data_IF_581636930969
#
_entry.id   IF_581636930969
#
_cell.length_a   1.000
_cell.length_b   1.000
_cell.length_c   1.000
_cell.angle_alpha   90.00
_cell.angle_beta   90.00
_cell.angle_gamma   90.00
#
_symmetry.space_group_name_H-M   'P 1'
#
loop_
_entity.id
_entity.type
_entity.pdbx_description
1 polymer ?
#
# COMPACT_ATOMS: atom_id res chain seq x y z
N UNK A 1 -22.18 0.57 -5.35
CA UNK A 1 -21.08 -0.24 -4.28
C UNK A 1 -19.70 0.28 -5.05
N UNK A 2 -19.99 -0.31 -6.30
CA UNK A 2 -18.06 -0.18 -7.35
C UNK A 2 -17.44 0.68 -6.84
N UNK A 3 -18.00 2.10 -6.80
CA UNK A 3 -16.85 3.46 -6.43
C UNK A 3 -16.41 3.63 -5.13
N UNK A 4 -17.05 3.06 -4.46
CA UNK A 4 -16.00 2.47 -2.92
C UNK A 4 -15.06 1.86 -3.03
N UNK A 5 -15.34 0.77 -3.42
CA UNK A 5 -14.53 -0.51 -3.93
C UNK A 5 -13.12 0.35 -4.91
N UNK A 6 -13.51 0.74 -5.74
CA UNK A 6 -12.60 1.40 -7.04
C UNK A 6 -11.81 2.75 -5.82
N UNK A 7 -12.08 3.73 -5.29
CA UNK A 7 -11.43 4.54 -4.43
C UNK A 7 -10.47 3.46 -3.62
N UNK A 8 -11.04 2.81 -3.29
CA UNK A 8 -9.88 1.85 -2.24
C UNK A 8 -9.03 1.29 -3.00
N UNK A 9 -9.34 0.52 -3.84
CA UNK A 9 -8.39 -0.14 -4.88
C UNK A 9 -7.43 1.27 -5.02
N UNK A 10 -7.99 2.04 -6.25
CA UNK A 10 -6.95 2.96 -6.63
C UNK A 10 -5.90 3.56 -5.74
N UNK A 11 -5.91 4.08 -3.95
CA UNK A 11 -5.06 4.48 -3.09
C UNK A 11 -4.38 3.19 -2.70
N UNK A 12 -4.66 1.71 -2.39
CA UNK A 12 -4.27 0.93 -1.73
C UNK A 12 -2.86 0.78 -3.32
N UNK A 13 -3.89 0.31 -4.61
CA UNK A 13 -2.66 0.22 -5.76
C UNK A 13 -1.59 1.04 -5.32
N UNK A 14 -1.87 2.44 -5.59
CA UNK A 14 -1.03 3.24 -5.81
C UNK A 14 -0.16 3.42 -4.65
N UNK A 15 -0.19 3.73 -3.37
CA UNK A 15 0.45 3.61 -2.40
C UNK A 15 1.24 2.42 -2.13
N UNK A 16 0.89 1.17 -2.52
CA UNK A 16 1.58 -0.03 -2.98
C UNK A 16 2.89 -0.13 -3.42
N UNK A 17 2.54 0.38 -4.99
CA UNK A 17 3.63 0.87 -6.08
C UNK A 17 4.48 1.97 -5.24
N UNK A 18 3.92 2.84 -4.71
CA UNK A 18 4.80 3.91 -4.34
C UNK A 18 5.83 3.24 -3.76
N UNK A 19 5.46 2.70 -2.45
CA UNK A 19 6.48 2.06 -1.23
C UNK A 19 7.51 0.78 -1.98
N UNK A 20 7.10 0.77 -2.93
CA UNK A 20 8.19 -0.13 -3.75
C UNK A 20 9.30 0.27 -5.06
N UNK A 21 8.02 1.28 -5.20
CA UNK A 21 9.22 2.41 -6.04
C UNK A 21 10.12 3.18 -5.47
N UNK A 22 10.06 3.41 -3.92
CA UNK A 22 10.60 4.48 -3.65
C UNK A 22 12.28 3.64 -2.75
N UNK A 23 11.94 2.33 -2.17
CA UNK A 23 13.61 1.92 -1.88
C UNK A 23 13.12 0.04 -2.10
N UNK A 24 13.41 -0.40 -3.21
CA UNK A 24 13.20 -1.94 -3.67
C UNK A 24 13.54 -2.68 -2.81
N UNK A 25 14.76 -2.19 -2.24
CA UNK A 25 15.92 -2.68 -1.06
C UNK A 25 15.42 -3.07 0.47
N UNK A 26 14.89 -2.00 0.97
CA UNK A 26 14.18 -2.42 2.19
C UNK A 26 12.79 -3.18 2.29
N UNK A 27 13.53 -4.20 3.01
CA UNK A 27 12.67 -5.73 3.00
C UNK A 27 11.56 -5.11 3.90
N UNK A 28 11.26 -3.82 4.56
CA UNK A 28 10.44 -3.04 5.23
C UNK A 28 9.12 -2.79 4.39
N UNK A 29 9.54 -2.13 3.19
CA UNK A 29 8.55 -1.39 2.28
C UNK A 29 8.27 -2.18 1.32
N UNK A 30 9.27 -2.96 0.98
CA UNK A 30 8.29 -4.37 0.26
C UNK A 30 7.19 -5.72 0.65
N UNK A 31 7.19 -5.72 2.04
CA UNK A 31 6.10 -6.14 2.80
C UNK A 31 4.99 -5.75 2.79
N UNK A 32 5.52 -4.00 3.33
CA UNK A 32 3.93 -2.80 3.05
C UNK A 32 3.43 -3.12 1.83
N UNK A 33 4.16 -3.27 0.85
CA UNK A 33 3.66 -2.66 -0.36
C UNK A 33 2.86 -4.23 -1.03
N UNK A 34 3.74 -5.93 -1.06
CA UNK A 34 2.82 -6.55 -1.05
C UNK A 34 1.62 -6.99 -0.38
N UNK A 35 1.95 -6.87 1.10
CA UNK A 35 0.48 -6.68 1.66
C UNK A 35 -0.56 -5.45 0.59
N UNK A 36 -0.28 -4.28 1.10
CA UNK A 36 -1.20 -3.16 -0.06
C UNK A 36 -1.57 -3.91 -1.71
N UNK A 37 -0.90 -4.18 -2.41
CA UNK A 37 -1.33 -4.90 -3.60
C UNK A 37 -2.16 -5.75 -3.55
N UNK A 38 -1.68 -7.16 -2.87
CA UNK A 38 -2.62 -8.20 -2.51
C UNK A 38 -4.05 -7.90 -2.25
N UNK A 39 -4.05 -6.79 -1.44
CA UNK A 39 -5.44 -6.26 -0.59
C UNK A 39 -5.87 -5.78 -1.79
N UNK A 40 -5.56 -4.86 -2.46
CA UNK A 40 -6.54 -4.02 -4.01
C UNK A 40 -6.34 -5.06 -4.67
N UNK A 41 -5.62 -6.43 -4.92
CA UNK A 41 -5.92 -7.37 -6.03
C UNK A 41 -7.22 -8.59 -5.75
N UNK A 42 -7.27 -8.24 -3.98
CA UNK A 42 -8.42 -9.06 -3.42
C UNK A 42 -9.87 -8.60 -3.99
N UNK A 43 -9.88 -7.17 -3.78
CA UNK A 43 -11.11 -6.24 -3.87
C UNK A 43 -11.26 -6.36 -4.86
N UNK A 44 -10.28 -6.62 -6.20
CA UNK A 44 -11.31 -6.57 -7.39
C UNK A 44 -11.74 -7.72 -8.13
N UNK A 45 -10.93 -9.04 -7.56
CA UNK A 45 -11.37 -10.48 -7.41
C UNK A 45 -12.52 -10.64 -6.84
N UNK A 46 -12.87 -10.03 -5.35
CA UNK A 46 -14.45 -9.55 -5.02
C UNK A 46 -15.55 -9.59 -5.93
N UNK A 47 -15.49 -8.20 -6.30
CA UNK A 47 -15.76 -7.70 -7.58
C UNK A 47 -16.19 -8.66 -8.97
N UNK A 48 -15.04 -9.17 -9.43
CA UNK A 48 -15.60 -10.35 -10.28
C UNK A 48 -15.59 -11.82 -10.40
N UNK A 49 -15.73 -12.31 -9.35
CA UNK A 49 -15.62 -13.68 -8.54
C UNK A 49 -16.78 -14.18 -7.66
N UNK A 50 -17.17 -12.44 -6.66
CA UNK A 50 -17.38 -12.77 -5.39
C UNK A 50 -19.05 -13.62 -5.34
N UNK A 51 -19.71 -13.70 -6.48
CA UNK A 51 -21.09 -14.34 -6.23
C UNK A 51 -20.93 -16.17 -6.49
N UNK A 52 -19.30 -16.14 -6.68
CA UNK A 52 -19.04 -17.31 -7.13
C UNK A 52 -19.21 -18.33 -5.92
N UNK A 53 -19.51 -19.81 -5.37
CA UNK A 53 -19.63 -20.83 -4.45
C UNK A 53 -17.66 -20.82 -4.19
N UNK A 54 -16.77 -21.24 -5.68
CA UNK A 54 -15.85 -21.38 -5.21
C UNK A 54 -15.12 -20.35 -4.81
N UNK A 55 -15.34 -19.10 -4.63
CA UNK A 55 -14.80 -18.06 -4.42
C UNK A 55 -14.39 -17.87 -2.76
N UNK A 56 -15.42 -18.47 -1.92
CA UNK A 56 -15.44 -18.28 -0.65
C UNK A 56 -14.01 -19.00 0.08
N UNK A 57 -13.85 -20.20 -0.64
CA UNK A 57 -12.54 -20.66 0.12
C UNK A 57 -11.15 -19.79 -0.08
N UNK A 58 -11.30 -19.07 -1.35
CA UNK A 58 -10.32 -18.31 -1.88
C UNK A 58 -10.06 -17.09 -1.17
N UNK A 59 -11.42 -16.47 -0.92
CA UNK A 59 -11.57 -15.45 -0.30
C UNK A 59 -11.04 -15.30 1.13
N UNK A 60 -11.17 -16.03 1.99
CA UNK A 60 -10.29 -16.39 3.33
C UNK A 60 -9.07 -16.13 2.98
N UNK A 61 -8.42 -16.94 1.89
CA UNK A 61 -7.41 -16.80 1.71
C UNK A 61 -6.48 -15.03 1.17
N UNK A 62 -7.32 -14.33 0.71
CA UNK A 62 -7.05 -13.05 0.26
C UNK A 62 -7.32 -12.00 1.44
N UNK A 63 -8.16 -12.60 2.40
CA UNK A 63 -8.18 -11.92 3.66
C UNK A 63 -6.81 -11.95 4.37
N UNK A 64 -5.99 -13.50 4.89
CA UNK A 64 -5.55 -13.85 5.56
C UNK A 64 -3.62 -13.46 5.00
N UNK A 65 -3.66 -13.13 3.64
CA UNK A 65 -2.34 -12.78 3.08
C UNK A 65 -1.87 -11.75 3.08
N UNK A 66 -2.67 -10.44 3.08
CA UNK A 66 -2.35 -8.92 3.59
C UNK A 66 -1.89 -8.95 4.88
N UNK A 67 -2.73 -9.82 6.04
CA UNK A 67 -2.45 -9.89 7.37
C UNK A 67 -1.35 -10.38 7.54
N UNK A 68 -1.16 -11.37 6.98
CA UNK A 68 0.26 -11.85 6.86
C UNK A 68 1.06 -10.93 6.96
N UNK A 69 1.09 -10.24 5.72
CA UNK A 69 2.76 -9.53 5.16
C UNK A 69 3.17 -8.75 6.09
N UNK A 70 1.71 -7.83 6.57
CA UNK A 70 1.70 -6.88 7.50
C UNK A 70 2.34 -7.39 9.32
N UNK A 71 2.00 -8.86 9.72
CA UNK A 71 2.65 -9.09 10.75
C UNK A 71 4.09 -8.90 10.72
N UNK A 72 4.30 -9.73 9.07
CA UNK A 72 5.98 -9.22 8.88
C UNK A 72 6.78 -7.85 8.96
N UNK A 73 5.50 -7.45 8.65
CA UNK A 73 6.22 -5.54 9.18
C UNK A 73 5.90 -5.83 10.13
N UNK A 74 5.68 -5.41 10.74
CA UNK A 74 5.34 -5.66 12.64
C UNK A 74 6.73 -6.30 13.11
N UNK A 75 7.22 -7.72 12.47
CA UNK A 75 8.28 -8.10 13.04
C UNK A 75 9.54 -7.60 12.39
N UNK A 76 9.76 -6.71 11.66
CA UNK A 76 10.77 -5.74 11.02
C UNK A 76 10.81 -4.76 12.11
N UNK A 77 10.06 -4.26 12.37
CA UNK A 77 10.11 -3.15 13.61
C UNK A 77 10.30 -3.65 14.89
N UNK A 78 10.19 -5.17 15.49
CA UNK A 78 11.22 -5.49 16.70
C UNK A 78 12.65 -4.97 17.01
N UNK A 79 13.45 -5.05 18.00
CA UNK A 79 14.58 -4.36 17.78
C UNK A 79 15.61 -5.48 17.30
N UNK A 80 16.92 -5.25 17.08
CA UNK A 80 17.71 -5.77 16.56
C UNK A 80 18.45 -7.72 16.98
N UNK A 81 17.69 -7.30 18.34
CA UNK A 81 18.40 -8.82 19.22
C UNK A 81 17.29 -9.43 19.01
N UNK A 82 15.91 -9.43 18.95
CA UNK A 82 14.97 -10.57 18.47
C UNK A 82 14.28 -10.55 16.93
N UNK A 83 14.30 -9.26 16.21
CA UNK A 83 14.24 -8.84 14.88
C UNK A 83 14.66 -10.29 14.31
N UNK A 84 16.10 -11.02 14.00
CA UNK A 84 16.67 -12.27 13.12
C UNK A 84 16.04 -13.16 13.54
N UNK A 85 15.78 -13.96 14.72
CA UNK A 85 15.30 -14.56 15.18
C UNK A 85 13.89 -15.10 14.69
N UNK A 86 12.83 -13.54 15.15
CA UNK A 86 11.31 -13.71 15.06
C UNK A 86 11.32 -13.47 13.52
N UNK A 87 12.15 -13.05 12.71
CA UNK A 87 12.00 -12.92 10.95
C UNK A 87 12.55 -14.39 10.36
N UNK A 88 13.83 -14.98 10.88
CA UNK A 88 13.70 -16.26 10.96
C UNK A 88 12.67 -16.93 11.15
N UNK A 89 11.69 -17.53 12.43
CA UNK A 89 10.87 -17.87 12.34
C UNK A 89 9.44 -17.51 11.55
N UNK A 90 8.98 -16.52 11.30
CA UNK A 90 8.08 -16.33 10.36
C UNK A 90 8.17 -16.69 9.07
N UNK A 91 9.34 -16.43 9.07
CA UNK A 91 9.79 -16.92 7.11
C UNK A 91 9.61 -18.15 7.35
N UNK A 92 10.41 -19.07 7.77
CA UNK A 92 10.57 -20.36 7.72
C UNK A 92 9.42 -21.10 8.50
N UNK A 93 8.88 -20.94 9.55
CA UNK A 93 7.89 -21.44 10.19
C UNK A 93 6.55 -21.16 9.76
N UNK A 94 6.04 -19.75 10.22
CA UNK A 94 4.99 -19.15 9.93
C UNK A 94 4.20 -19.28 8.24
N UNK A 95 5.20 -18.39 7.48
CA UNK A 95 4.74 -18.38 6.29
C UNK A 95 5.03 -19.80 5.16
N UNK A 96 5.50 -21.17 5.24
CA UNK A 96 5.37 -22.10 4.76
C UNK A 96 3.87 -22.64 5.19
N UNK A 97 3.99 -22.75 6.94
CA UNK A 97 2.51 -23.18 7.21
C UNK A 97 1.32 -22.43 6.62
N UNK A 98 1.39 -21.18 6.95
CA UNK A 98 0.45 -20.80 6.00
C UNK A 98 -0.25 -20.97 4.76
N UNK A 99 0.93 -21.13 4.34
CA UNK A 99 0.97 -21.64 2.39
C UNK A 99 0.28 -23.18 2.36
N UNK A 100 0.39 -24.33 3.10
CA UNK A 100 0.11 -25.29 3.70
C UNK A 100 -1.41 -24.97 4.04
N UNK A 101 -1.85 -24.27 4.52
CA UNK A 101 -2.74 -24.42 5.24
C UNK A 101 -3.61 -23.92 4.03
N UNK A 102 -3.21 -22.72 3.37
CA UNK A 102 -4.01 -21.83 2.06
C UNK A 102 -4.71 -22.97 1.16
N UNK A 103 -4.05 -24.08 0.72
CA UNK A 103 -4.46 -24.96 -0.32
C UNK A 103 -5.82 -26.06 0.00
N UNK A 104 -6.07 -26.46 0.97
CA UNK A 104 -7.23 -26.87 1.23
C UNK A 104 -7.86 -25.94 2.09
N UNK A 105 -7.83 -24.53 2.12
CA UNK A 105 -9.06 -23.39 2.53
C UNK A 105 -9.27 -23.18 1.16
N UNK A 106 -8.77 -22.76 -0.08
CA UNK A 106 -9.13 -22.86 -0.81
C UNK A 106 -9.84 -23.89 -1.80
N UNK A 107 -9.64 -24.69 -1.75
CA UNK A 107 -10.72 -25.87 -1.51
C UNK A 107 -12.12 -26.44 -0.90
N UNK A 108 -12.29 -25.12 0.17
CA UNK A 108 -13.59 -24.89 0.70
C UNK A 108 -13.69 -25.92 2.02
N UNK A 109 -12.31 -26.23 2.83
CA UNK A 109 -12.00 -27.07 3.77
C UNK A 109 -12.04 -25.96 4.72
N UNK A 110 -13.07 -25.41 5.40
CA UNK A 110 -13.78 -24.33 5.97
C UNK A 110 -12.54 -24.39 7.35
N UNK A 111 -12.41 -25.51 8.13
CA UNK A 111 -11.47 -25.40 9.09
C UNK A 111 -10.21 -25.23 9.09
N UNK A 112 -9.47 -25.28 8.08
CA UNK A 112 -8.55 -25.01 8.00
C UNK A 112 -7.98 -23.47 6.87
N UNK A 113 -9.32 -22.90 6.70
CA UNK A 113 -9.28 -21.31 6.29
C UNK A 113 -9.29 -20.61 7.73
N UNK A 114 -10.13 -20.97 9.22
CA UNK A 114 -9.99 -20.80 10.21
C UNK A 114 -8.78 -20.76 11.14
N UNK A 115 -8.16 -21.81 10.92
CA UNK A 115 -7.15 -22.16 11.57
C UNK A 115 -5.87 -21.09 10.78
N UNK A 116 -5.93 -21.19 9.38
CA UNK A 116 -5.18 -19.93 9.03
C UNK A 116 -5.51 -18.45 9.16
N UNK A 117 -6.48 -18.24 9.65
CA UNK A 117 -7.24 -16.75 9.73
C UNK A 117 -6.62 -16.48 11.58
N UNK A 118 -6.91 -17.91 12.05
CA UNK A 118 -6.49 -17.41 13.40
C UNK A 118 -5.14 -17.23 14.18
N UNK A 119 -4.31 -17.95 12.85
CA UNK A 119 -2.69 -17.85 12.97
C UNK A 119 -2.30 -17.00 12.64
N UNK A 120 -2.63 -15.92 11.32
CA UNK A 120 -2.55 -14.76 10.87
C UNK A 120 -2.73 -13.48 11.56
N UNK A 121 -4.38 -13.76 12.47
CA UNK A 121 -4.44 -12.69 13.36
C UNK A 121 -3.85 -12.68 14.80
N UNK A 122 -3.45 -14.14 14.85
CA UNK A 122 -2.23 -14.02 16.62
C UNK A 122 -0.81 -13.86 16.13
N UNK A 123 -0.58 -13.74 14.93
CA UNK A 123 0.77 -13.72 14.73
C UNK A 123 0.72 -11.81 14.26
N UNK A 124 -0.20 -11.46 13.98
CA UNK A 124 -0.50 -9.92 13.79
C UNK A 124 -0.30 -9.43 15.48
N UNK A 125 -1.28 -10.13 15.91
CA UNK A 125 -1.31 -9.36 17.46
C UNK A 125 -0.24 -9.63 18.41
N UNK A 126 0.29 -10.56 18.29
CA UNK A 126 1.95 -10.87 18.49
C UNK A 126 3.05 -10.34 18.36
N UNK A 127 3.18 -9.94 17.10
CA UNK A 127 4.39 -8.89 16.54
C UNK A 127 3.82 -7.29 16.90
N UNK A 128 2.73 -7.10 16.93
CA UNK A 128 2.01 -5.39 17.60
C UNK A 128 1.92 -5.24 19.10
N UNK A 129 1.40 -6.54 19.67
CA UNK A 129 1.96 -6.18 21.19
C UNK A 129 3.27 -6.37 21.60
N UNK A 130 4.44 -6.77 20.81
CA UNK A 130 5.55 -6.78 20.75
C UNK A 130 6.28 -5.35 20.11
N UNK A 131 5.76 -4.87 19.19
CA UNK A 131 6.23 -3.70 19.15
C UNK A 131 5.49 -2.29 20.02
N UNK A 132 3.95 -2.55 21.09
CA UNK A 132 3.54 -1.79 22.10
C UNK A 132 4.46 -1.65 23.49
N UNK A 133 5.00 -2.68 23.51
CA UNK A 133 5.35 -3.26 24.62
C UNK A 133 6.66 -2.59 24.48
N UNK A 134 7.35 -1.83 23.46
CA UNK A 134 8.52 -0.99 23.58
C UNK A 134 8.27 0.14 23.15
N UNK A 135 6.47 1.10 23.71
CA UNK A 135 7.09 2.40 22.75
C UNK A 135 7.64 3.30 24.14
N UNK A 136 7.67 2.76 25.16
CA UNK A 136 8.91 3.44 26.04
C UNK A 136 10.28 3.86 25.47
N UNK A 137 10.81 3.50 24.41
CA UNK A 137 11.64 3.60 24.11
C UNK A 137 11.53 4.69 22.99
N UNK A 138 10.86 4.80 22.29
CA UNK A 138 10.55 5.70 21.20
C UNK A 138 9.58 7.35 21.88
N UNK A 139 10.84 7.52 22.95
CA UNK A 139 10.37 8.75 23.01
C UNK A 139 10.58 9.81 22.76
N UNK A 140 10.59 10.11 21.10
CA UNK A 140 10.78 11.67 20.57
C UNK A 140 9.61 11.52 19.59
N UNK A 141 8.78 12.95 20.21
CA UNK A 141 7.62 13.15 19.86
C UNK A 141 7.50 13.34 18.25
N UNK A 142 8.38 12.85 17.44
CA UNK A 142 7.72 12.72 16.19
C UNK A 142 7.52 11.21 15.57
N UNK A 143 8.10 10.08 16.51
CA UNK A 143 7.91 8.83 16.36
C UNK A 143 6.57 8.11 16.67
N UNK A 144 5.83 8.78 17.57
CA UNK A 144 5.19 8.98 18.13
C UNK A 144 3.63 8.85 17.99
N UNK A 145 3.43 9.86 16.68
CA UNK A 145 2.38 10.01 15.70
C UNK A 145 2.24 8.64 15.03
N UNK A 146 3.65 7.66 13.72
CA UNK A 146 3.72 7.18 13.74
C UNK A 146 3.05 5.80 13.85
N UNK A 147 3.73 5.35 15.41
CA UNK A 147 3.74 4.69 15.92
C UNK A 147 2.42 4.49 16.60
N UNK A 148 1.55 5.38 17.01
CA UNK A 148 0.21 5.63 16.78
C UNK A 148 -0.96 5.19 15.74
N UNK A 149 -0.41 5.65 14.50
CA UNK A 149 -0.67 5.60 13.26
C UNK A 149 -0.81 3.82 13.13
N UNK A 150 0.22 3.63 13.09
CA UNK A 150 0.67 1.71 13.05
C UNK A 150 -0.21 0.92 13.83
N UNK A 151 -0.30 1.57 15.22
CA UNK A 151 -1.00 0.62 16.33
C UNK A 151 -2.96 0.74 16.13
N UNK A 152 -3.26 2.09 15.71
CA UNK A 152 -4.48 2.23 14.72
C UNK A 152 -4.68 1.29 14.07
N UNK A 153 -4.47 1.39 13.37
CA UNK A 153 -4.10 0.63 11.58
C UNK A 153 -4.24 -0.90 11.77
N UNK A 154 -3.72 -1.41 12.69
CA UNK A 154 -3.18 -2.54 13.10
C UNK A 154 -4.50 -3.43 13.88
N UNK A 155 -5.36 -2.46 14.76
CA UNK A 155 -6.60 -2.83 15.37
C UNK A 155 -7.50 -2.92 14.51
N UNK A 156 -7.23 -1.88 13.62
CA UNK A 156 -8.58 -1.42 12.67
C UNK A 156 -8.97 -2.91 11.65
N UNK A 157 -7.66 -2.85 11.29
CA UNK A 157 -6.77 -4.22 10.30
C UNK A 157 -7.56 -6.17 11.10
N UNK A 158 -7.01 -6.03 12.00
CA UNK A 158 -7.42 -7.06 13.44
C UNK A 158 -8.60 -7.24 13.23
N UNK A 159 -9.34 -6.08 13.99
CA UNK A 159 -10.85 -5.99 13.93
C UNK A 159 -11.69 -6.44 12.25
N UNK A 160 -11.69 -5.66 11.34
CA UNK A 160 -11.59 -5.88 9.96
C UNK A 160 -11.32 -7.47 9.37
N UNK A 161 -10.54 -7.91 9.56
CA UNK A 161 -10.13 -9.08 9.70
C UNK A 161 -10.55 -10.11 10.23
N UNK A 162 -11.30 -9.99 11.70
CA UNK A 162 -11.77 -10.90 12.31
C UNK A 162 -13.66 -10.82 12.05
N UNK A 163 -14.06 -9.71 11.84
CA UNK A 163 -15.23 -9.51 11.59
C UNK A 163 -15.71 -10.57 10.02
N UNK A 164 -14.72 -10.70 8.82
CA UNK A 164 -14.69 -11.15 7.78
C UNK A 164 -14.48 -12.86 7.73
N UNK A 165 -13.77 -12.65 8.80
CA UNK A 165 -13.38 -14.68 9.21
C UNK A 165 -14.13 -14.92 10.12
N UNK A 166 -14.93 -14.59 10.76
CA UNK A 166 -15.86 -14.83 11.83
C UNK A 166 -17.78 -14.74 10.98
N UNK A 167 -17.18 -14.48 9.92
CA UNK A 167 -18.23 -14.07 9.04
C UNK A 167 -19.87 -13.30 9.66
N UNK A 168 -19.46 -12.27 10.26
CA UNK A 168 -19.81 -11.33 11.10
C UNK A 168 -20.80 -10.42 10.37
N UNK A 169 -21.57 -10.73 9.66
CA UNK A 169 -22.67 -9.78 8.75
C UNK A 169 -22.63 -8.62 9.14
N UNK A 170 -22.26 -7.33 9.71
CA UNK A 170 -22.40 -6.34 10.52
C UNK A 170 -22.47 -5.32 8.96
N UNK A 171 -21.25 -5.27 8.20
CA UNK A 171 -21.43 -4.63 6.75
C UNK A 171 -21.73 -5.39 5.25
N UNK A 172 -22.67 -4.71 4.41
CA UNK A 172 -22.41 -5.23 2.61
C UNK A 172 -21.12 -6.23 2.85
N UNK A 173 -21.09 -7.64 2.16
CA UNK A 173 -20.24 -8.76 1.94
C UNK A 173 -19.05 -7.49 1.14
N UNK A 174 -19.51 -6.77 0.50
CA UNK A 174 -18.70 -6.37 -0.87
C UNK A 174 -17.92 -4.77 -0.21
N UNK A 175 -18.63 -4.58 0.91
CA UNK A 175 -17.90 -3.54 1.68
C UNK A 175 -16.68 -3.96 2.59
N UNK A 176 -16.87 -4.79 2.98
CA UNK A 176 -16.10 -5.28 4.16
C UNK A 176 -14.53 -5.48 3.51
N UNK A 177 -14.16 -5.93 1.58
CA UNK A 177 -12.84 -5.87 2.13
C UNK A 177 -12.36 -4.61 1.55
N UNK A 178 -13.16 -3.63 1.06
CA UNK A 178 -12.91 -2.40 1.55
C UNK A 178 -12.17 -1.34 2.59
N UNK A 179 -13.32 -2.50 3.40
CA UNK A 179 -12.83 -1.67 4.99
C UNK A 179 -11.29 -2.00 5.01
N UNK A 180 -11.08 -3.48 4.88
CA UNK A 180 -9.85 -4.32 5.09
C UNK A 180 -8.88 -2.89 4.29
N UNK A 181 -9.39 -2.81 3.42
CA UNK A 181 -8.31 -2.20 2.18
C UNK A 181 -7.84 -0.98 2.44
N UNK A 182 -8.85 0.04 3.39
CA UNK A 182 -8.49 1.27 3.79
C UNK A 182 -8.03 1.43 5.18
N UNK A 183 -8.04 0.20 6.06
CA UNK A 183 -7.17 -0.23 7.38
C UNK A 183 -5.71 -0.63 6.59
N UNK A 184 -5.60 -0.79 5.95
CA UNK A 184 -4.08 -1.25 4.78
C UNK A 184 -3.77 -0.30 4.23
N UNK A 185 -4.28 0.99 4.14
CA UNK A 185 -4.17 2.14 3.52
C UNK A 185 -3.33 2.79 4.64
N UNK A 186 -4.09 2.99 5.64
CA UNK A 186 -3.97 3.81 7.43
C UNK A 186 -2.47 3.35 7.79
N UNK A 187 -2.42 1.58 7.83
CA UNK A 187 -1.21 1.06 8.38
C UNK A 187 -0.10 1.13 7.14
N UNK A 188 -0.50 1.50 5.44
CA UNK A 188 0.56 1.51 4.64
C UNK A 188 1.34 3.13 4.92
N UNK A 189 0.50 3.84 5.32
CA UNK A 189 0.67 5.40 5.26
C UNK A 189 1.51 5.59 6.39
N UNK A 190 1.45 4.72 7.47
CA UNK A 190 2.01 4.79 9.13
C UNK A 190 3.85 4.19 8.64
N UNK A 191 3.65 3.47 8.25
CA UNK A 191 5.19 2.67 7.06
C UNK A 191 6.04 3.64 6.35
N UNK A 192 5.18 4.56 5.70
CA UNK A 192 5.56 5.80 4.89
C UNK A 192 6.43 7.00 5.63
N UNK A 193 5.43 7.30 6.36
CA UNK A 193 5.63 8.33 7.57
C UNK A 193 6.69 7.68 7.99
N UNK A 194 6.94 6.50 9.06
CA UNK A 194 8.02 6.25 9.84
C UNK A 194 9.35 6.28 8.77
N UNK A 195 9.31 5.78 7.17
CA UNK A 195 9.94 5.63 6.54
C UNK A 195 10.72 6.94 5.95
N UNK A 196 9.97 8.24 5.89
CA UNK A 196 10.04 9.13 6.34
C UNK A 196 11.32 9.85 7.24
N UNK A 197 10.97 9.81 8.17
CA UNK A 197 11.77 9.90 9.82
C UNK A 197 12.76 9.70 9.49
N UNK A 198 12.85 8.14 8.91
CA UNK A 198 14.12 7.75 9.19
C UNK A 198 15.56 8.28 7.65
N UNK A 199 14.88 8.47 6.59
CA UNK A 199 15.47 9.54 6.06
C UNK A 199 15.40 11.05 6.17
N UNK A 200 14.90 11.54 6.80
CA UNK A 200 14.98 13.00 7.01
C UNK A 200 14.36 13.64 5.97
N UNK A 201 13.74 13.33 5.55
CA UNK A 201 13.13 13.97 4.24
C UNK A 201 11.51 14.81 3.91
N UNK A 202 11.47 15.81 3.19
CA UNK A 202 10.04 16.32 2.77
C UNK A 202 9.20 15.44 2.17
N UNK A 203 9.20 14.08 2.45
CA UNK A 203 8.35 12.94 1.97
C UNK A 203 6.80 13.80 1.42
N UNK A 204 6.07 14.17 2.12
CA UNK A 204 4.54 15.09 1.90
C UNK A 204 4.66 15.26 0.82
N UNK A 205 5.84 16.34 0.06
CA UNK A 205 5.34 17.13 -0.89
C UNK A 205 5.41 15.81 -2.12
N UNK A 206 6.78 15.06 -1.99
CA UNK A 206 7.11 14.05 -3.24
C UNK A 206 5.47 12.96 -3.20
N UNK A 207 4.79 12.82 -2.11
CA UNK A 207 3.72 11.94 -2.15
C UNK A 207 2.40 12.37 -2.79
N UNK A 208 2.34 13.52 -2.22
CA UNK A 208 1.05 14.44 -2.76
C UNK A 208 1.05 14.33 -4.60
N UNK A 209 2.39 14.84 -4.83
CA UNK A 209 2.55 15.12 -6.20
C UNK A 209 2.41 13.92 -6.98
N UNK A 210 3.24 12.52 -6.76
CA UNK A 210 2.69 11.46 -7.03
C UNK A 210 0.94 11.29 -6.90
N UNK A 211 0.66 11.62 -5.92
CA UNK A 211 -0.86 11.00 -6.05
C UNK A 211 -1.69 12.40 -6.65
N UNK A 212 -1.72 13.09 -6.74
CA UNK A 212 -2.26 14.23 -7.59
C UNK A 212 -2.14 13.61 -8.99
N UNK A 213 -1.15 13.73 -9.35
CA UNK A 213 -0.79 13.06 -10.54
C UNK A 213 -1.52 11.99 -11.36
N UNK A 214 -1.30 10.73 -10.24
CA UNK A 214 -1.74 9.48 -10.22
C UNK A 214 -3.05 9.67 -10.16
N UNK A 215 -4.05 10.36 -9.33
CA UNK A 215 -4.97 10.27 -9.53
C UNK A 215 -6.18 10.84 -10.31
N UNK A 216 -5.05 11.85 -11.16
CA UNK A 216 -5.41 13.17 -12.35
C UNK A 216 -5.61 12.01 -13.50
N UNK A 217 -4.70 11.45 -13.71
CA UNK A 217 -4.99 10.28 -14.79
C UNK A 217 -5.59 9.10 -14.56
N UNK A 218 -5.83 8.59 -13.96
CA UNK A 218 -6.89 7.83 -12.86
C UNK A 218 -8.02 8.16 -13.52
N UNK A 219 -8.12 9.35 -12.97
CA UNK A 219 -9.60 9.90 -13.11
C UNK A 219 -9.88 10.18 -14.76
N UNK A 220 -9.53 10.89 -15.58
CA UNK A 220 -9.50 10.44 -17.10
C UNK A 220 -9.56 9.25 -17.82
N UNK A 221 -8.54 8.30 -17.20
CA UNK A 221 -8.66 7.08 -17.97
C UNK A 221 -9.81 6.35 -17.48
N UNK A 222 -9.79 6.04 -15.96
CA UNK A 222 -10.76 5.37 -15.50
C UNK A 222 -12.51 6.06 -15.05
N UNK A 223 -12.08 7.58 -15.91
CA UNK A 223 -13.64 8.10 -16.01
C UNK A 223 -14.53 7.83 -17.02
N UNK A 224 -13.43 7.36 -17.70
CA UNK A 224 -14.17 7.00 -19.36
C UNK A 224 -14.90 5.60 -19.35
N UNK A 225 -14.09 4.74 -18.38
CA UNK A 225 -14.50 3.15 -18.06
C UNK A 225 -15.65 3.51 -17.22
N UNK A 226 -15.82 4.40 -16.16
CA UNK A 226 -17.12 4.45 -15.09
C UNK A 226 -18.16 5.02 -15.62
N UNK A 227 -17.92 5.78 -17.11
CA UNK A 227 -18.81 5.93 -18.19
C UNK A 227 -19.54 5.08 -18.64
N UNK A 228 -18.71 4.20 -18.96
CA UNK A 228 -19.04 3.19 -20.44
C UNK A 228 -20.21 2.35 -18.95
N UNK A 229 -19.36 2.05 -17.91
CA UNK A 229 -20.46 1.06 -16.69
C UNK A 229 -21.39 1.59 -16.34
N UNK A 230 -21.76 2.95 -16.31
CA UNK A 230 -22.85 3.57 -15.60
C UNK A 230 -23.84 3.24 -17.25
N UNK A 231 -23.37 3.22 -18.18
CA UNK A 231 -24.15 2.97 -19.80
C UNK A 231 -24.71 1.73 -19.90
N UNK A 232 -23.56 0.54 -19.55
CA UNK A 232 -23.90 -0.89 -19.97
C UNK A 232 -24.30 -1.49 -18.61
N UNK A 233 -24.45 -0.97 -17.37
CA UNK A 233 -24.51 -1.60 -16.19
C UNK A 233 -23.27 -2.31 -15.49
N UNK A 234 -23.54 -3.24 -14.29
CA UNK A 234 -23.12 -3.42 -13.35
C UNK A 234 -22.73 -5.23 -14.18
N UNK A 235 -21.97 -5.38 -15.10
CA UNK A 235 -21.38 -6.61 -15.63
C UNK A 235 -20.03 -7.01 -15.66
N UNK A 236 -19.64 -8.01 -15.11
CA UNK A 236 -17.73 -8.31 -14.86
C UNK A 236 -17.02 -7.64 -16.08
N UNK A 237 -17.65 -7.69 -17.44
CA UNK A 237 -16.83 -6.79 -18.16
C UNK A 237 -16.23 -5.49 -18.22
N UNK A 238 -17.38 -4.89 -18.29
CA UNK A 238 -17.02 -3.38 -17.68
C UNK A 238 -16.39 -2.85 -16.44
N UNK A 239 -16.72 -4.05 -15.70
CA UNK A 239 -15.87 -3.55 -14.08
C UNK A 239 -14.46 -4.14 -14.27
N UNK A 240 -13.79 -5.17 -15.00
CA UNK A 240 -12.88 -5.43 -15.77
C UNK A 240 -11.82 -4.58 -16.29
N UNK A 241 -12.91 -4.14 -17.07
CA UNK A 241 -12.36 -2.87 -17.86
C UNK A 241 -11.53 -1.39 -16.85
N UNK A 242 -13.14 -1.35 -16.21
CA UNK A 242 -12.32 0.06 -15.48
C UNK A 242 -11.46 -0.18 -14.08
N UNK A 243 -11.50 -1.47 -13.51
CA UNK A 243 -10.09 -1.41 -12.26
C UNK A 243 -9.11 -1.45 -13.28
N UNK A 244 -9.04 -2.54 -14.45
CA UNK A 244 -7.96 -2.45 -15.28
C UNK A 244 -7.31 -0.97 -15.85
N UNK A 245 -8.33 -0.43 -16.23
CA UNK A 245 -7.88 1.07 -16.62
C UNK A 245 -7.26 2.39 -15.28
N UNK A 246 -7.44 1.78 -14.20
CA UNK A 246 -7.32 2.36 -13.31
C UNK A 246 -6.02 1.82 -12.61
N UNK A 247 -5.88 0.85 -12.81
CA UNK A 247 -4.49 0.05 -12.49
C UNK A 247 -3.66 -0.07 -13.27
N UNK A 248 -3.58 0.41 -14.53
CA UNK A 248 -2.92 0.64 -15.56
C UNK A 248 -2.53 2.32 -15.90
N UNK A 249 -2.95 3.18 -15.60
CA UNK A 249 -3.24 4.55 -15.08
C UNK A 249 -1.82 4.79 -14.50
N UNK A 250 -2.66 4.23 -12.86
CA UNK A 250 -1.67 4.08 -11.55
C UNK A 250 -0.06 4.35 -12.19
N UNK A 251 -0.37 2.53 -12.35
CA UNK A 251 1.05 1.71 -12.74
C UNK A 251 1.97 2.46 -13.83
N UNK A 252 1.34 3.06 -14.67
CA UNK A 252 2.55 4.00 -15.72
C UNK A 252 2.59 4.91 -14.89
N UNK A 253 2.10 5.79 -14.34
CA UNK A 253 2.73 6.92 -13.58
C UNK A 253 3.58 6.87 -12.10
N UNK A 254 3.49 6.14 -11.46
CA UNK A 254 3.89 5.71 -10.82
C UNK A 254 5.46 4.82 -11.10
N UNK A 255 5.63 4.13 -11.81
CA UNK A 255 6.56 3.53 -12.68
C UNK A 255 7.82 4.25 -13.55
N UNK A 256 6.58 5.29 -13.45
CA UNK A 256 7.45 6.31 -15.22
C UNK A 256 8.47 6.10 -14.59
N UNK A 257 9.21 6.59 -13.62
CA UNK A 257 10.59 7.16 -13.15
C UNK A 257 11.28 5.39 -13.33
N UNK A 258 11.35 4.48 -12.41
CA UNK A 258 12.05 3.13 -12.97
C UNK A 258 11.97 2.58 -14.47
N UNK A 259 10.90 2.58 -14.90
CA UNK A 259 11.02 2.23 -15.98
C UNK A 259 11.86 2.99 -17.00
N UNK A 260 12.06 4.63 -16.74
CA UNK A 260 12.93 4.93 -17.49
C UNK A 260 13.83 4.41 -17.22
N UNK A 261 14.90 4.65 -16.13
CA UNK A 261 15.68 4.04 -15.53
C UNK A 261 16.27 2.65 -16.09
N UNK A 262 14.88 1.87 -16.34
CA UNK A 262 15.56 0.22 -16.58
C UNK A 262 15.21 0.48 -18.25
N UNK A 263 14.87 1.38 -18.84
CA UNK A 263 14.77 1.38 -20.54
C UNK A 263 16.21 1.95 -20.81
N UNK A 264 16.78 2.94 -20.23
CA UNK A 264 18.08 3.70 -20.51
C UNK A 264 19.24 2.68 -20.18
N UNK A 265 18.98 1.61 -18.85
CA UNK A 265 19.75 0.67 -18.46
C UNK A 265 19.67 -0.62 -19.68
N UNK A 266 18.83 -1.14 -20.34
CA UNK A 266 18.69 -1.62 -21.26
C UNK A 266 19.13 -1.30 -22.96
N UNK A 267 19.02 -0.27 -23.11
CA UNK A 267 19.19 1.09 -24.44
C UNK A 267 20.79 1.22 -24.45
N UNK A 268 21.38 1.84 -23.11
CA UNK A 268 22.31 1.81 -23.10
C UNK A 268 23.55 0.55 -22.24
N UNK A 269 22.89 -0.66 -22.15
CA UNK A 269 23.64 -1.46 -21.70
C UNK A 269 25.41 -1.46 -22.18
N UNK A 270 25.67 -1.51 -23.31
CA UNK A 270 27.00 -1.38 -23.73
C UNK A 270 27.92 0.29 -23.31
N UNK A 271 27.03 0.75 -23.17
CA UNK A 271 27.66 1.94 -22.28
C UNK A 271 27.00 2.92 -21.02
N UNK A 272 27.90 2.16 -20.11
CA UNK A 272 27.55 2.28 -18.43
C UNK A 272 27.74 3.95 -18.05
N UNK A 273 28.81 4.62 -18.91
CA UNK A 273 29.30 6.25 -18.46
C UNK A 273 28.18 6.95 -18.67
N UNK A 274 27.29 6.79 -20.06
CA UNK A 274 26.18 7.79 -20.31
C UNK A 274 25.27 7.50 -19.42
N UNK A 275 24.79 6.39 -19.21
CA UNK A 275 23.73 6.00 -18.27
C UNK A 275 24.26 6.98 -16.64
N UNK A 276 25.10 6.83 -16.50
CA UNK A 276 25.67 7.53 -15.19
C UNK A 276 25.02 9.25 -15.62
N UNK A 277 25.92 9.54 -16.55
CA UNK A 277 25.71 11.22 -17.24
C UNK A 277 24.57 11.24 -16.84
N UNK A 278 23.42 10.64 -17.60
CA UNK A 278 21.96 10.65 -17.68
C UNK A 278 21.14 11.20 -16.52
N UNK A 279 21.36 9.58 -15.31
CA UNK A 279 21.31 9.98 -14.51
C UNK A 279 21.54 10.89 -13.38
N UNK A 280 22.78 11.85 -13.66
CA UNK A 280 23.54 12.76 -12.80
C UNK A 280 22.67 14.35 -13.45
N UNK A 281 22.84 14.81 -14.41
CA UNK A 281 22.13 15.45 -15.30
C UNK A 281 20.44 15.62 -14.87
N UNK A 282 19.26 14.79 -14.75
CA UNK A 282 18.25 14.12 -14.52
C UNK A 282 17.84 14.83 -12.88
N UNK A 283 19.59 14.06 -11.77
CA UNK A 283 18.98 14.57 -10.46
C UNK A 283 19.11 16.16 -10.45
N UNK A 284 20.55 16.66 -10.95
CA UNK A 284 20.38 17.85 -10.95
C UNK A 284 19.44 19.16 -11.39
N UNK A 285 18.62 18.68 -12.41
CA UNK A 285 17.53 19.22 -13.51
C UNK A 285 16.28 19.04 -11.72
N UNK A 286 16.24 17.60 -11.11
CA UNK A 286 15.05 17.50 -10.33
C UNK A 286 15.63 18.56 -8.95
N UNK A 287 16.76 18.48 -8.77
CA UNK A 287 17.58 19.40 -7.54
C UNK A 287 16.96 20.97 -7.78
N UNK A 288 16.81 21.59 -9.07
CA UNK A 288 16.89 22.82 -9.96
C UNK A 288 15.25 23.01 -9.95
N UNK A 289 14.42 22.10 -10.06
CA UNK A 289 12.91 22.34 -10.26
C UNK A 289 12.03 22.44 -8.72
N UNK A 290 12.61 21.98 -7.80
CA UNK A 290 12.52 22.03 -6.15
C UNK A 290 13.00 22.94 -5.77
N UNK A 291 14.17 23.63 -6.15
CA UNK A 291 14.96 25.22 -5.91
C UNK A 291 14.32 26.22 -6.31
N UNK A 292 13.41 25.97 -7.39
CA UNK A 292 12.39 26.56 -8.47
C UNK A 292 11.23 26.71 -7.95
N UNK A 293 10.86 25.49 -6.94
CA UNK A 293 9.38 25.81 -6.42
C UNK A 293 9.35 26.17 -5.06
N UNK A 294 10.39 26.47 -4.17
CA UNK A 294 10.99 26.95 -3.20
C UNK A 294 11.21 28.66 -3.52
N UNK A 295 11.47 28.68 -4.33
CA UNK A 295 11.65 30.54 -4.52
C UNK A 295 11.01 30.79 -4.86
N UNK A 296 9.86 30.61 -5.91
CA UNK A 296 8.13 30.90 -5.94
C UNK A 296 7.11 30.79 -4.75
N UNK A 297 7.59 30.38 -4.15
CA UNK A 297 6.41 30.10 -2.70
C UNK A 297 6.87 30.63 -1.49
N UNK A 298 8.19 31.65 -1.79
CA UNK A 298 8.80 32.56 -0.70
C UNK A 298 8.50 34.06 -1.58
N UNK A 299 8.61 34.02 -2.95
CA UNK A 299 8.59 35.37 -3.28
C UNK A 299 6.84 35.96 -3.76
N UNK A 300 5.80 35.04 -3.62
CA UNK A 300 4.57 35.20 -3.30
C UNK A 300 4.34 35.06 -1.91
N UNK A 301 5.06 35.21 -1.07
CA UNK A 301 4.66 35.45 0.63
C UNK A 301 5.24 36.99 0.99
N UNK A 302 5.98 37.83 0.06
CA UNK A 302 5.94 39.42 0.57
C UNK A 302 5.46 40.03 -0.70
N UNK A 303 4.55 39.91 -1.14
CA UNK A 303 3.95 40.71 -1.77
C UNK A 303 2.37 41.05 -1.23
N UNK A 304 2.22 41.59 0.27
CA UNK A 304 1.24 42.12 1.26
C UNK A 304 1.62 43.08 1.56
N UNK A 305 1.49 44.53 0.91
CA UNK A 305 0.96 45.84 0.87
C UNK A 305 2.28 46.55 2.20
N UNK A 306 2.87 47.85 1.57
CA UNK A 306 3.57 48.91 2.01
C UNK A 306 2.46 49.69 2.21
N UNK A 307 1.44 50.04 3.50
CA UNK A 307 0.66 50.79 3.91
C UNK A 307 1.45 52.23 3.79
N UNK A 308 0.98 52.96 3.13
CA UNK A 308 1.33 54.41 2.87
C UNK A 308 0.99 55.49 3.72
N UNK A 309 1.71 55.93 4.79
CA UNK A 309 1.54 57.02 5.33
C UNK A 309 2.72 58.31 5.19
N UNK A 310 2.06 59.16 4.39
CA UNK A 310 3.04 60.39 4.23
C UNK A 310 2.04 61.21 3.35
#
# INVERSE_FOLDING_TARGET
MVWVSAATFGVAWWLGLYLLARDPRKPLLRRAASGLLVCAAAVVADRLAGGEPWFDGVRIVLVCAPVLAFSGVFVRLLPVRAVERVDRLWRVGLLPLCALLAMPAVGGFLPAGYLLGALTLLALLGTMLGMLGQHAEWSEDARRSASGLLTVGALLLGLSAALILLGLNVLPRTAMLSVLAADLVVLGLGIAVLDAFDEGESLRAAMIHSLVVSAATAAVFGGQAALALALAGERPAPVALFFGAIAAAITLQVLNAPLQASADRLAFASDPQLCAARGELRSATDALLRKSGDTLLHDNGETGLPTTTG
#
